data_IF_124360828602
#
_entry.id   IF_124360828602
#
_cell.length_a   1.000
_cell.length_b   1.000
_cell.length_c   1.000
_cell.angle_alpha   90.00
_cell.angle_beta   90.00
_cell.angle_gamma   90.00
#
_symmetry.space_group_name_H-M   'P 1'
#
loop_
_entity.id
_entity.type
_entity.pdbx_description
1 polymer ?
#
# COMPACT_ATOMS: atom_id res chain seq x y z
N UNK A 1 -1.39 -14.54 5.18
CA UNK A 1 -1.49 -13.59 5.84
C UNK A 1 -3.29 -13.38 5.96
N UNK A 2 -3.47 -13.33 4.20
CA UNK A 2 -5.25 -12.73 4.14
C UNK A 2 -6.17 -13.62 4.91
N UNK A 3 -5.91 -14.90 5.15
CA UNK A 3 -6.36 -15.96 5.60
C UNK A 3 -7.12 -15.49 7.30
N UNK A 4 -6.20 -14.57 7.46
CA UNK A 4 -6.23 -14.37 9.06
C UNK A 4 -7.21 -13.05 9.20
N UNK A 5 -7.63 -12.06 8.43
CA UNK A 5 -8.76 -11.21 8.17
C UNK A 5 -10.13 -11.63 8.97
N UNK A 6 -10.61 -12.90 8.81
CA UNK A 6 -11.83 -12.60 9.82
C UNK A 6 -11.57 -13.07 10.83
N UNK A 7 -10.50 -13.87 11.33
CA UNK A 7 -9.75 -13.87 13.18
C UNK A 7 -9.50 -12.54 13.33
N UNK A 8 -8.77 -11.43 12.56
CA UNK A 8 -8.56 -10.19 12.77
C UNK A 8 -10.01 -9.20 13.58
N UNK A 9 -10.97 -9.42 12.30
CA UNK A 9 -12.59 -9.08 12.44
C UNK A 9 -13.05 -9.17 13.64
N UNK A 10 -12.59 -10.20 14.06
CA UNK A 10 -13.64 -11.13 14.97
C UNK A 10 -13.33 -10.63 16.47
N UNK A 11 -12.23 -10.57 16.55
CA UNK A 11 -11.02 -9.87 17.83
C UNK A 11 -11.28 -7.82 17.91
N UNK A 12 -11.75 -7.55 16.92
CA UNK A 12 -12.18 -6.20 17.07
C UNK A 12 -11.02 -5.18 16.05
N UNK A 13 -10.82 -5.82 15.24
CA UNK A 13 -10.01 -4.65 14.33
C UNK A 13 -10.14 -4.35 13.10
N UNK A 14 -10.03 -3.27 12.60
CA UNK A 14 -11.18 -2.83 11.66
C UNK A 14 -10.01 -2.87 10.62
N UNK A 15 -8.77 -2.65 10.85
CA UNK A 15 -7.47 -2.96 9.64
C UNK A 15 -6.48 -3.08 10.10
N UNK A 16 -5.16 -3.49 9.03
CA UNK A 16 -3.83 -3.66 9.76
C UNK A 16 -2.99 -3.04 8.37
N UNK A 17 -1.78 -2.52 9.49
CA UNK A 17 -0.20 -2.14 8.47
C UNK A 17 0.71 -3.44 8.63
N UNK A 18 1.54 -3.47 7.53
CA UNK A 18 2.11 -4.69 7.34
C UNK A 18 2.32 -6.08 7.28
N UNK A 19 1.12 -5.54 5.71
CA UNK A 19 1.38 -6.90 4.80
C UNK A 19 2.61 -7.40 4.16
N UNK A 20 3.76 -6.90 4.78
CA UNK A 20 4.82 -7.48 4.16
C UNK A 20 5.29 -8.76 3.35
N UNK A 21 4.65 -9.31 2.32
CA UNK A 21 5.10 -10.93 1.98
C UNK A 21 4.14 -11.67 2.02
N UNK A 22 3.01 -11.19 2.82
CA UNK A 22 2.03 -12.18 3.00
C UNK A 22 0.64 -12.50 2.97
N UNK A 23 0.22 -11.11 2.36
CA UNK A 23 -1.38 -10.66 1.93
C UNK A 23 -0.71 -10.30 -0.03
N UNK A 24 -2.15 -9.78 -0.10
CA UNK A 24 -2.62 -9.85 -1.39
C UNK A 24 -3.63 -8.34 -1.14
N UNK A 25 -3.16 -7.50 -1.51
CA UNK A 25 -4.47 -6.43 -1.13
C UNK A 25 -5.64 -6.73 -2.02
N UNK A 26 -5.45 -7.02 -2.69
CA UNK A 26 -6.91 -7.13 -3.86
C UNK A 26 -7.51 -8.74 -3.55
N UNK A 27 -7.02 -9.34 -2.95
CA UNK A 27 -7.96 -10.38 -2.39
C UNK A 27 -8.44 -10.13 -1.28
N UNK A 28 -7.87 -8.89 0.17
CA UNK A 28 -8.41 -8.09 0.99
C UNK A 28 -9.33 -7.80 0.67
N UNK A 29 -9.33 -7.17 -0.51
CA UNK A 29 -10.38 -5.99 -0.66
C UNK A 29 -11.62 -6.60 -1.67
N UNK A 30 -11.44 -7.66 -2.23
CA UNK A 30 -12.51 -8.22 -2.89
C UNK A 30 -13.37 -9.28 -1.93
N UNK A 31 -12.57 -9.81 -0.86
CA UNK A 31 -13.44 -10.97 0.05
C UNK A 31 -13.76 -10.07 1.68
N UNK A 32 -13.19 -8.77 1.58
CA UNK A 32 -13.47 -8.01 2.95
C UNK A 32 -13.36 -6.81 2.79
N UNK A 33 -14.26 -5.89 2.06
CA UNK A 33 -14.13 -4.78 1.90
C UNK A 33 -14.03 -3.63 2.48
N UNK A 34 -14.89 -4.06 3.56
CA UNK A 34 -14.66 -3.25 4.82
C UNK A 34 -13.94 -3.49 5.69
N UNK A 35 -12.66 -4.01 5.60
CA UNK A 35 -11.54 -3.86 6.56
C UNK A 35 -9.87 -3.26 5.47
N UNK A 36 -9.39 -2.65 6.56
CA UNK A 36 -9.03 -1.15 6.22
C UNK A 36 -7.73 -1.67 5.85
N UNK A 37 -7.20 -1.67 4.85
CA UNK A 37 -5.12 -1.82 4.04
C UNK A 37 -4.14 -0.41 4.86
N UNK A 38 -3.43 -1.08 5.16
CA UNK A 38 -2.49 0.01 5.79
C UNK A 38 -1.29 -0.01 4.89
N UNK A 39 -0.60 0.79 4.32
CA UNK A 39 1.05 0.43 4.13
C UNK A 39 1.68 -0.68 2.74
N UNK A 40 0.48 -0.58 1.81
CA UNK A 40 0.79 -1.11 0.30
C UNK A 40 1.48 -0.91 -0.32
N UNK A 41 1.99 0.81 -0.14
CA UNK A 41 2.29 1.42 -1.27
C UNK A 41 3.75 0.73 -1.94
N UNK A 42 4.65 0.06 -1.26
CA UNK A 42 5.86 0.05 -1.70
C UNK A 42 6.61 -1.28 -1.53
N UNK A 43 6.87 -1.95 -2.02
CA UNK A 43 7.45 -3.49 -2.22
C UNK A 43 8.83 -3.46 -1.71
N UNK A 44 9.54 -2.44 -0.47
CA UNK A 44 10.71 -2.79 -0.32
C UNK A 44 12.09 -2.65 -1.36
N UNK A 45 11.30 -1.84 -2.85
CA UNK A 45 12.26 -2.08 -4.32
C UNK A 45 11.96 -0.88 -4.68
N UNK A 46 10.91 -0.87 -4.93
CA UNK A 46 10.18 0.24 -6.26
C UNK A 46 10.80 2.06 -5.57
N UNK A 47 10.74 2.23 -4.13
CA UNK A 47 11.46 3.36 -3.29
C UNK A 47 13.00 3.06 -3.39
N UNK A 48 12.81 2.60 -2.96
CA UNK A 48 14.65 2.28 -2.76
C UNK A 48 15.61 2.73 -4.07
N UNK A 49 15.20 1.49 -5.52
CA UNK A 49 15.89 1.85 -6.08
C UNK A 49 15.47 1.94 -7.47
N UNK A 50 14.02 2.01 -7.35
CA UNK A 50 13.54 2.90 -8.73
C UNK A 50 14.12 4.39 -9.46
N UNK A 51 13.24 4.37 -10.36
CA UNK A 51 13.33 5.96 -10.82
C UNK A 51 12.06 6.19 -10.56
N UNK A 52 12.35 7.57 -10.67
CA UNK A 52 10.86 8.38 -10.78
C UNK A 52 9.51 7.34 -11.77
N UNK A 53 10.52 7.42 -12.72
CA UNK A 53 8.96 7.24 -13.86
C UNK A 53 8.88 6.02 -13.29
N UNK A 54 9.94 5.00 -12.46
CA UNK A 54 9.38 3.44 -12.01
C UNK A 54 8.36 3.41 -10.52
N UNK A 55 8.06 4.66 -9.68
CA UNK A 55 7.87 5.47 -8.58
C UNK A 55 6.32 5.56 -9.20
N UNK A 56 6.16 6.37 -10.00
CA UNK A 56 4.83 6.93 -10.53
C UNK A 56 3.75 5.91 -11.34
N UNK A 57 4.48 4.90 -11.98
CA UNK A 57 3.57 3.76 -12.50
C UNK A 57 3.46 3.17 -11.54
N UNK A 58 4.05 2.31 -10.76
CA UNK A 58 3.85 2.04 -9.36
C UNK A 58 2.83 2.49 -8.64
N UNK A 59 2.36 3.49 -8.45
CA UNK A 59 1.41 4.21 -7.67
C UNK A 59 0.29 4.16 -8.53
N UNK A 60 0.53 4.10 -10.01
CA UNK A 60 -0.79 4.69 -10.92
C UNK A 60 -1.28 3.14 -11.02
N UNK A 61 -0.16 2.03 -11.16
CA UNK A 61 -1.15 0.52 -10.80
C UNK A 61 -1.67 0.23 -9.85
N UNK A 62 -1.03 0.48 -8.46
CA UNK A 62 -1.76 0.63 -6.86
C UNK A 62 -2.98 1.37 -6.95
N UNK A 63 -2.77 2.59 -7.41
CA UNK A 63 -4.45 2.89 -7.55
C UNK A 63 -5.52 2.30 -8.25
N UNK A 64 -5.27 2.16 -9.15
CA UNK A 64 -6.02 1.20 -10.57
C UNK A 64 -6.16 -0.08 -9.79
N UNK A 65 -6.06 -0.37 -8.90
CA UNK A 65 -5.86 -1.63 -8.06
C UNK A 65 -7.15 -1.32 -7.03
N UNK A 66 -6.50 -0.43 -6.08
CA UNK A 66 -7.43 0.15 -5.20
C UNK A 66 -7.98 0.94 -5.53
N UNK A 67 -9.35 0.61 -6.35
CA UNK A 67 -10.11 1.77 -6.73
C UNK A 67 -11.36 2.47 -5.59
N UNK A 68 -12.57 2.93 -6.08
CA UNK A 68 -13.37 3.67 -5.17
C UNK A 68 -13.93 2.62 -4.15
N UNK A 69 -14.09 3.01 -2.87
CA UNK A 69 -14.57 2.36 -1.68
C UNK A 69 -13.31 1.20 -0.56
N UNK A 70 -12.66 1.16 -1.31
CA UNK A 70 -11.36 0.05 -0.92
C UNK A 70 -11.16 0.66 0.33
N UNK A 71 -11.38 1.27 1.43
CA UNK A 71 -10.85 1.95 2.53
C UNK A 71 -8.88 1.37 2.24
N UNK A 72 -8.48 2.19 1.66
CA UNK A 72 -6.88 2.00 1.87
C UNK A 72 -6.37 3.29 1.94
N UNK A 73 -5.49 3.40 3.15
CA UNK A 73 -4.40 3.91 3.37
C UNK A 73 -2.51 3.67 2.75
N UNK A 74 -2.58 4.62 2.23
CA UNK A 74 -1.37 4.35 1.24
C UNK A 74 -0.45 4.68 2.46
N UNK A 75 1.04 4.39 2.45
CA UNK A 75 1.89 4.53 2.75
C UNK A 75 3.38 3.24 2.29
N UNK A 76 4.41 3.46 2.99
CA UNK A 76 5.35 2.44 2.39
C UNK A 76 5.24 1.24 2.80
N UNK A 77 5.72 0.12 2.42
CA UNK A 77 4.89 -1.28 3.19
C UNK A 77 6.36 -1.68 4.37
N UNK A 78 7.64 -0.86 4.12
CA UNK A 78 8.63 -0.92 5.43
C UNK A 78 8.55 0.86 5.65
N UNK A 79 9.84 0.38 6.63
CA UNK A 79 10.42 1.76 7.02
C UNK A 79 11.33 2.54 6.17
N UNK A 80 11.06 4.13 6.25
CA UNK A 80 12.30 4.45 5.73
C UNK A 80 13.29 4.50 6.45
N UNK A 81 14.41 3.99 5.49
CA UNK A 81 15.69 3.98 6.35
C UNK A 81 16.68 5.02 5.76
N UNK A 82 17.75 5.39 6.29
CA UNK A 82 18.73 6.56 5.58
C UNK A 82 19.58 5.75 4.23
N UNK A 83 19.33 4.64 3.67
CA UNK A 83 19.82 4.39 2.57
C UNK A 83 18.78 4.14 1.28
N UNK A 84 17.69 5.34 1.73
CA UNK A 84 16.87 5.33 1.08
C UNK A 84 17.01 6.91 -0.08
N UNK A 85 16.87 7.07 -1.01
CA UNK A 85 17.13 8.47 -1.73
C UNK A 85 16.11 9.20 -1.00
N UNK A 86 16.12 10.36 -0.51
CA UNK A 86 15.50 11.55 -0.63
C UNK A 86 14.16 12.14 -1.60
N UNK A 87 14.92 12.15 -2.75
CA UNK A 87 14.09 12.43 -3.82
C UNK A 87 13.40 11.18 -3.92
N UNK A 88 13.74 10.30 -4.21
CA UNK A 88 12.65 8.90 -4.05
C UNK A 88 11.15 8.85 -3.50
N UNK A 89 11.57 9.31 -2.34
CA UNK A 89 10.41 9.75 -0.96
C UNK A 89 10.01 11.04 -1.01
N UNK A 90 9.86 11.74 -2.04
CA UNK A 90 9.53 12.99 -2.47
C UNK A 90 8.46 12.44 -3.76
N UNK A 91 8.90 11.92 -4.65
CA UNK A 91 8.38 11.03 -5.83
C UNK A 91 6.82 10.21 -5.12
N UNK A 92 7.49 9.39 -4.18
CA UNK A 92 6.35 8.66 -3.46
C UNK A 92 5.57 9.63 -3.00
N UNK A 93 5.57 10.27 -2.34
CA UNK A 93 4.66 11.84 -1.84
C UNK A 93 3.94 11.74 -2.71
N UNK A 94 4.47 12.63 -4.09
CA UNK A 94 4.00 13.36 -5.12
C UNK A 94 2.81 12.37 -6.13
N UNK A 95 3.30 11.12 -6.12
CA UNK A 95 2.61 10.32 -7.15
C UNK A 95 1.48 9.92 -6.22
N UNK A 96 1.60 9.72 -5.15
CA UNK A 96 0.24 9.60 -4.00
C UNK A 96 -0.15 10.48 -4.31
N UNK A 97 -0.28 12.12 -3.84
CA UNK A 97 -0.81 12.99 -4.45
C UNK A 97 -1.83 12.62 -5.43
N UNK A 98 -0.86 12.43 -6.83
CA UNK A 98 -1.52 12.84 -8.17
C UNK A 98 -2.40 12.26 -8.26
N UNK A 99 -2.46 10.75 -7.69
CA UNK A 99 -3.40 9.37 -8.44
C UNK A 99 -4.50 8.87 -6.93
N UNK A 100 -3.58 9.18 -5.62
CA UNK A 100 -5.15 9.19 -4.88
C UNK A 100 -6.19 10.34 -4.35
N UNK A 101 -7.22 9.78 -5.16
CA UNK A 101 -8.38 10.48 -5.37
C UNK A 101 -9.31 10.40 -5.08
N UNK A 102 -9.62 8.93 -4.54
CA UNK A 102 -10.13 7.71 -4.22
C UNK A 102 -10.39 8.00 -2.51
#
# INVERSE_FOLDING_TARGET
>A
VTDMVPILKRIGFNGVQGWEGGADPFIVNENHPDFVIIGFGDISQVIPYGSKEDIFNHMKELMIALKEDRHFIIGPSTVIYEGIPYENVEYFVEASRHYGKY
#
